data_IF_108645615936
#
_entry.id   IF_108645615936
#
_cell.length_a   1.000
_cell.length_b   1.000
_cell.length_c   1.000
_cell.angle_alpha   90.00
_cell.angle_beta   90.00
_cell.angle_gamma   90.00
#
_symmetry.space_group_name_H-M   'P 1'
#
loop_
_entity.id
_entity.type
_entity.pdbx_description
1 polymer ?
2 non-polymer ?
3 non-polymer ?
4 non-polymer ?
5 water ?
#
# COMPACT_ATOMS: atom_id res chain seq x y z
N UNK A 7 13.60 -27.28 -8.50
CA UNK A 7 13.72 -26.25 -7.40
C UNK A 7 14.47 -26.90 -6.22
N UNK A 8 15.27 -26.11 -5.49
CA UNK A 8 16.14 -26.67 -4.44
C UNK A 8 16.21 -25.74 -3.29
N UNK A 9 16.73 -26.25 -2.17
CA UNK A 9 16.83 -25.48 -0.93
C UNK A 9 18.18 -25.70 -0.33
N UNK A 10 18.64 -24.73 0.44
CA UNK A 10 19.89 -24.85 1.15
C UNK A 10 19.55 -24.81 2.63
N UNK A 11 19.95 -25.82 3.38
CA UNK A 11 19.68 -25.83 4.81
C UNK A 11 21.00 -25.80 5.51
N UNK A 12 21.05 -25.12 6.64
CA UNK A 12 22.27 -25.11 7.50
C UNK A 12 21.93 -25.65 8.91
N UNK A 13 22.90 -26.34 9.49
CA UNK A 13 22.84 -26.83 10.88
C UNK A 13 23.19 -25.72 11.92
N UNK A 14 24.07 -24.77 11.55
CA UNK A 14 24.70 -23.89 12.56
C UNK A 14 24.70 -22.39 12.22
N UNK A 15 23.51 -21.83 12.03
CA UNK A 15 23.36 -20.42 11.75
C UNK A 15 23.15 -19.58 13.04
N UNK A 16 23.84 -18.45 13.11
CA UNK A 16 23.76 -17.53 14.24
C UNK A 16 23.10 -16.26 13.78
N UNK A 17 21.93 -16.02 14.37
CA UNK A 17 21.13 -14.82 14.19
C UNK A 17 21.95 -13.59 14.45
N UNK A 18 21.71 -12.56 13.65
CA UNK A 18 22.39 -11.29 13.83
C UNK A 18 21.44 -10.12 13.63
N UNK A 19 21.97 -9.07 13.02
CA UNK A 19 21.23 -7.83 12.96
C UNK A 19 20.03 -8.01 12.09
N UNK A 20 19.16 -7.04 12.19
CA UNK A 20 18.37 -6.62 11.09
C UNK A 20 18.79 -5.20 10.94
N UNK A 21 18.87 -4.73 9.72
CA UNK A 21 19.12 -3.33 9.49
C UNK A 21 18.06 -2.92 8.52
N UNK A 22 17.50 -1.74 8.73
CA UNK A 22 16.72 -1.14 7.68
C UNK A 22 17.57 -0.11 6.99
N UNK A 23 17.33 0.08 5.71
CA UNK A 23 17.95 1.14 4.97
C UNK A 23 16.84 1.96 4.35
N UNK A 24 17.02 3.27 4.32
CA UNK A 24 16.07 4.18 3.74
C UNK A 24 16.27 4.22 2.23
N UNK A 25 15.17 4.12 1.50
CA UNK A 25 15.16 4.31 0.05
C UNK A 25 14.81 5.78 -0.21
N UNK A 26 15.76 6.52 -0.79
CA UNK A 26 15.59 7.93 -1.10
C UNK A 26 14.90 8.15 -2.46
N UNK A 27 15.22 7.30 -3.44
CA UNK A 27 14.83 7.48 -4.84
C UNK A 27 13.32 7.36 -5.02
N UNK A 28 12.67 8.46 -5.39
CA UNK A 28 11.21 8.53 -5.50
C UNK A 28 10.63 7.57 -6.55
N UNK A 29 11.34 7.41 -7.66
CA UNK A 29 10.94 6.48 -8.70
C UNK A 29 11.01 5.04 -8.22
N UNK A 30 12.00 4.75 -7.40
CA UNK A 30 12.10 3.43 -6.79
C UNK A 30 10.98 3.12 -5.78
N UNK A 31 10.59 4.12 -5.00
CA UNK A 31 9.46 3.99 -4.07
C UNK A 31 8.18 3.81 -4.88
N UNK A 32 8.00 4.64 -5.89
CA UNK A 32 6.84 4.50 -6.78
C UNK A 32 6.83 3.17 -7.49
N UNK A 33 8.01 2.64 -7.81
CA UNK A 33 8.06 1.31 -8.43
C UNK A 33 7.51 0.24 -7.50
N UNK A 34 7.81 0.35 -6.21
CA UNK A 34 7.30 -0.59 -5.23
C UNK A 34 5.79 -0.47 -5.19
N UNK A 35 5.31 0.76 -5.09
CA UNK A 35 3.87 1.01 -5.07
C UNK A 35 3.19 0.40 -6.31
N UNK A 36 3.80 0.61 -7.46
CA UNK A 36 3.24 0.15 -8.72
C UNK A 36 3.28 -1.37 -8.86
N UNK A 37 4.25 -2.01 -8.23
CA UNK A 37 4.34 -3.47 -8.22
C UNK A 37 3.34 -4.12 -7.27
N UNK A 38 2.83 -3.38 -6.29
CA UNK A 38 2.05 -4.02 -5.24
C UNK A 38 0.63 -4.30 -5.72
N UNK A 39 0.03 -5.40 -5.28
CA UNK A 39 -1.33 -5.75 -5.70
C UNK A 39 -2.35 -5.11 -4.77
N UNK A 40 -2.01 -5.02 -3.52
CA UNK A 40 -2.85 -4.41 -2.50
C UNK A 40 -2.02 -3.51 -1.65
N UNK A 41 -2.71 -2.71 -0.90
CA UNK A 41 -2.09 -1.82 0.03
C UNK A 41 -2.81 -2.00 1.35
N UNK A 42 -2.14 -1.60 2.42
CA UNK A 42 -2.66 -1.73 3.77
C UNK A 42 -2.87 -0.36 4.34
N UNK A 43 -4.13 -0.02 4.51
CA UNK A 43 -4.55 1.29 4.93
C UNK A 43 -4.76 1.29 6.44
N UNK A 44 -3.95 2.09 7.12
CA UNK A 44 -4.09 2.35 8.54
C UNK A 44 -4.98 3.56 8.78
N UNK A 45 -5.97 3.36 9.66
CA UNK A 45 -6.91 4.38 10.06
C UNK A 45 -6.96 4.30 11.60
N UNK A 46 -7.05 5.45 12.27
CA UNK A 46 -7.27 5.45 13.71
C UNK A 46 -8.73 5.23 13.94
N UNK A 47 -9.08 4.28 14.80
CA UNK A 47 -10.49 3.98 15.03
C UNK A 47 -11.07 4.96 16.02
N UNK A 48 -12.33 4.75 16.41
CA UNK A 48 -13.08 5.76 17.19
C UNK A 48 -12.65 5.83 18.65
N UNK A 49 -11.91 4.82 19.07
CA UNK A 49 -11.31 4.74 20.37
C UNK A 49 -9.84 5.11 20.35
N UNK A 50 -9.27 5.52 19.23
CA UNK A 50 -7.86 5.91 19.21
C UNK A 50 -6.88 4.78 18.94
N UNK A 51 -7.40 3.61 18.57
CA UNK A 51 -6.55 2.46 18.30
C UNK A 51 -6.42 2.22 16.81
N UNK A 52 -5.35 1.52 16.39
CA UNK A 52 -5.12 1.26 14.99
C UNK A 52 -6.13 0.30 14.37
N UNK A 53 -6.42 0.55 13.10
CA UNK A 53 -7.23 -0.29 12.25
C UNK A 53 -6.52 -0.36 10.91
N UNK A 54 -6.12 -1.56 10.48
CA UNK A 54 -5.42 -1.69 9.22
C UNK A 54 -6.24 -2.54 8.27
N UNK A 55 -6.54 -2.00 7.11
CA UNK A 55 -7.46 -2.67 6.23
C UNK A 55 -6.76 -2.81 4.86
N UNK A 56 -6.72 -4.01 4.29
CA UNK A 56 -6.16 -4.06 2.94
C UNK A 56 -7.15 -3.59 1.90
N UNK A 57 -6.63 -3.01 0.83
CA UNK A 57 -7.45 -2.44 -0.21
C UNK A 57 -6.75 -2.39 -1.53
N UNK A 58 -7.52 -2.42 -2.61
CA UNK A 58 -6.94 -2.19 -3.92
C UNK A 58 -6.77 -0.70 -4.14
N UNK A 59 -6.00 -0.32 -5.13
CA UNK A 59 -5.63 1.04 -5.28
C UNK A 59 -5.08 1.32 -6.67
N UNK A 60 -5.01 2.62 -6.95
CA UNK A 60 -4.30 3.14 -8.05
C UNK A 60 -3.43 4.26 -7.55
N UNK A 61 -2.39 4.54 -8.32
CA UNK A 61 -1.46 5.59 -7.98
C UNK A 61 -1.10 6.33 -9.25
N UNK A 62 -1.35 7.65 -9.25
CA UNK A 62 -0.68 8.51 -10.20
C UNK A 62 -0.47 9.92 -9.67
N UNK A 63 0.66 10.51 -10.06
CA UNK A 63 0.96 11.91 -9.76
C UNK A 63 0.75 12.22 -8.29
N UNK A 64 1.50 11.51 -7.45
CA UNK A 64 1.56 11.70 -5.98
C UNK A 64 0.23 11.59 -5.28
N UNK A 65 -0.64 10.79 -5.87
CA UNK A 65 -2.00 10.63 -5.39
C UNK A 65 -2.44 9.18 -5.45
N UNK A 66 -3.02 8.72 -4.35
CA UNK A 66 -3.58 7.38 -4.26
C UNK A 66 -5.09 7.47 -4.35
N UNK A 67 -5.68 6.47 -5.01
CA UNK A 67 -7.12 6.38 -5.19
C UNK A 67 -7.57 5.00 -4.73
N UNK A 68 -8.64 4.98 -3.97
CA UNK A 68 -9.26 3.78 -3.52
C UNK A 68 -10.76 3.92 -3.69
N UNK A 69 -11.47 2.83 -3.42
CA UNK A 69 -12.91 2.86 -3.49
C UNK A 69 -13.46 1.83 -2.56
N UNK A 70 -14.68 2.06 -2.10
CA UNK A 70 -15.35 1.21 -1.16
C UNK A 70 -16.86 1.44 -1.28
N UNK A 71 -17.63 0.66 -0.53
CA UNK A 71 -19.03 0.92 -0.35
C UNK A 71 -19.11 2.21 0.40
N UNK A 72 -20.32 2.79 0.49
CA UNK A 72 -20.44 4.10 1.13
C UNK A 72 -20.47 4.08 2.67
N UNK A 73 -20.57 2.90 3.28
CA UNK A 73 -20.51 2.75 4.74
C UNK A 73 -19.71 1.46 5.07
N UNK A 74 -19.43 1.12 6.33
CA UNK A 74 -19.51 2.01 7.47
C UNK A 74 -18.18 2.02 8.24
N UNK A 75 -17.71 0.87 8.70
CA UNK A 75 -16.67 0.85 9.74
C UNK A 75 -15.57 1.87 9.53
N UNK A 76 -14.79 1.67 8.48
CA UNK A 76 -13.70 2.56 8.10
C UNK A 76 -14.18 3.96 7.71
N UNK A 77 -15.45 4.08 7.35
CA UNK A 77 -16.01 5.36 6.94
C UNK A 77 -16.28 6.23 8.14
N UNK A 78 -16.96 5.67 9.14
CA UNK A 78 -17.14 6.38 10.40
C UNK A 78 -15.80 6.89 10.95
N UNK A 79 -14.76 6.06 10.88
CA UNK A 79 -13.47 6.43 11.43
C UNK A 79 -12.91 7.60 10.64
N UNK A 80 -12.94 7.51 9.32
CA UNK A 80 -12.35 8.58 8.49
C UNK A 80 -13.07 9.90 8.66
N UNK A 81 -14.34 9.83 9.01
CA UNK A 81 -15.10 11.05 9.21
C UNK A 81 -14.65 11.77 10.48
N UNK A 82 -14.15 11.01 11.46
CA UNK A 82 -13.55 11.58 12.66
C UNK A 82 -12.08 11.99 12.47
N UNK A 83 -11.31 11.16 11.76
CA UNK A 83 -9.89 11.44 11.46
C UNK A 83 -9.59 10.87 10.09
N UNK A 84 -9.32 11.73 9.11
CA UNK A 84 -9.12 11.26 7.76
C UNK A 84 -7.64 11.08 7.40
N UNK A 85 -6.76 11.19 8.39
CA UNK A 85 -5.35 10.84 8.17
C UNK A 85 -5.17 9.33 8.06
N UNK A 86 -4.53 8.89 6.98
CA UNK A 86 -4.27 7.48 6.75
C UNK A 86 -2.79 7.24 6.47
N UNK A 87 -2.31 6.05 6.86
CA UNK A 87 -0.97 5.61 6.52
C UNK A 87 -1.13 4.37 5.62
N UNK A 88 -0.72 4.50 4.37
CA UNK A 88 -0.93 3.44 3.42
C UNK A 88 0.41 2.82 3.05
N UNK A 89 0.52 1.53 3.33
CA UNK A 89 1.79 0.81 3.26
C UNK A 89 1.75 -0.32 2.26
N UNK A 90 2.89 -0.54 1.61
CA UNK A 90 3.00 -1.49 0.48
C UNK A 90 4.25 -2.32 0.69
N UNK A 91 4.21 -3.60 0.35
CA UNK A 91 5.43 -4.36 0.38
C UNK A 91 5.41 -5.51 -0.56
N UNK A 92 6.57 -5.82 -1.13
CA UNK A 92 6.71 -6.98 -2.01
C UNK A 92 7.33 -8.09 -1.19
N UNK A 93 7.18 -9.31 -1.67
CA UNK A 93 7.72 -10.45 -0.91
C UNK A 93 9.20 -10.31 -0.55
N UNK A 94 9.68 -11.17 0.35
CA UNK A 94 11.08 -11.16 0.68
C UNK A 94 11.85 -11.96 -0.33
N UNK A 95 13.09 -11.60 -0.55
CA UNK A 95 13.99 -12.49 -1.23
C UNK A 95 15.05 -13.02 -0.28
N UNK A 96 15.52 -14.19 -0.60
CA UNK A 96 16.52 -14.85 0.13
C UNK A 96 17.84 -14.79 -0.65
N UNK A 97 18.88 -14.26 -0.03
CA UNK A 97 20.16 -14.09 -0.64
C UNK A 97 21.22 -14.76 0.24
N UNK A 98 21.98 -15.70 -0.33
CA UNK A 98 23.12 -16.28 0.34
C UNK A 98 24.41 -15.62 -0.16
N UNK A 99 25.21 -15.09 0.76
CA UNK A 99 26.47 -14.39 0.44
C UNK A 99 27.58 -15.39 0.69
N UNK A 100 28.54 -15.44 -0.23
CA UNK A 100 29.55 -16.50 -0.18
C UNK A 100 30.98 -15.98 -0.20
N UNK A 105 29.87 -18.48 5.20
CA UNK A 105 28.61 -18.16 4.48
C UNK A 105 27.60 -17.39 5.36
N UNK A 106 26.57 -16.89 4.72
CA UNK A 106 25.76 -15.82 5.29
C UNK A 106 24.39 -15.88 4.65
N UNK A 107 23.37 -15.67 5.45
CA UNK A 107 21.98 -15.77 5.01
C UNK A 107 21.40 -14.37 5.25
N UNK A 108 20.63 -13.90 4.30
CA UNK A 108 20.03 -12.60 4.34
C UNK A 108 18.65 -12.73 3.72
N UNK A 109 17.64 -12.28 4.43
CA UNK A 109 16.28 -12.25 3.93
C UNK A 109 15.88 -10.79 3.82
N UNK A 110 15.57 -10.35 2.60
CA UNK A 110 15.53 -8.92 2.24
C UNK A 110 14.20 -8.58 1.61
N UNK A 111 13.59 -7.49 2.03
CA UNK A 111 12.41 -7.01 1.33
C UNK A 111 12.36 -5.50 1.30
N UNK A 112 11.41 -4.97 0.54
CA UNK A 112 11.28 -3.54 0.50
C UNK A 112 9.84 -3.13 0.60
N UNK A 113 9.62 -1.92 1.11
CA UNK A 113 8.30 -1.40 1.32
C UNK A 113 8.23 0.07 1.05
N UNK A 114 7.01 0.53 0.80
CA UNK A 114 6.73 1.94 0.67
C UNK A 114 5.66 2.28 1.68
N UNK A 115 5.64 3.55 2.07
CA UNK A 115 4.67 4.08 2.99
C UNK A 115 4.28 5.45 2.54
N UNK A 116 2.98 5.67 2.42
CA UNK A 116 2.41 6.96 2.05
C UNK A 116 1.50 7.48 3.15
N UNK A 117 1.70 8.73 3.53
CA UNK A 117 0.83 9.40 4.51
C UNK A 117 0.10 10.53 3.80
N UNK A 118 -1.19 10.65 4.06
CA UNK A 118 -1.98 11.72 3.45
C UNK A 118 -3.34 11.71 4.07
N UNK A 119 -4.21 12.58 3.58
CA UNK A 119 -5.56 12.68 4.08
C UNK A 119 -6.55 12.22 3.04
N UNK A 120 -7.58 11.52 3.47
CA UNK A 120 -8.66 11.07 2.60
C UNK A 120 -9.82 12.04 2.31
N UNK A 121 -10.02 12.34 1.02
CA UNK A 121 -11.25 12.96 0.53
C UNK A 121 -12.12 11.89 -0.10
N UNK A 122 -13.44 12.07 -0.01
CA UNK A 122 -14.37 11.30 -0.82
C UNK A 122 -14.84 12.16 -1.95
N UNK A 123 -14.52 11.73 -3.16
CA UNK A 123 -14.81 12.49 -4.37
C UNK A 123 -16.31 12.43 -4.59
N UNK A 124 -16.93 13.59 -4.80
CA UNK A 124 -18.36 13.63 -4.97
C UNK A 124 -18.74 13.77 -6.42
N UNK A 125 -17.99 14.52 -7.22
CA UNK A 125 -18.41 14.73 -8.61
C UNK A 125 -18.40 13.39 -9.32
N UNK A 126 -19.47 13.13 -10.04
CA UNK A 126 -19.66 11.87 -10.71
C UNK A 126 -18.56 11.59 -11.72
N UNK A 127 -18.21 12.58 -12.54
CA UNK A 127 -17.17 12.40 -13.57
C UNK A 127 -15.76 12.25 -12.96
N UNK A 128 -15.51 12.96 -11.87
CA UNK A 128 -14.22 12.81 -11.17
C UNK A 128 -14.09 11.42 -10.60
N UNK A 129 -15.21 10.89 -10.12
CA UNK A 129 -15.26 9.55 -9.57
C UNK A 129 -14.91 8.51 -10.63
N UNK A 130 -15.44 8.66 -11.85
CA UNK A 130 -15.12 7.76 -12.96
C UNK A 130 -13.65 7.80 -13.35
N UNK A 131 -13.11 9.02 -13.40
CA UNK A 131 -11.70 9.22 -13.71
C UNK A 131 -10.83 8.46 -12.73
N UNK A 132 -11.09 8.67 -11.45
CA UNK A 132 -10.38 8.00 -10.38
C UNK A 132 -10.57 6.50 -10.41
N UNK A 133 -11.80 6.05 -10.67
CA UNK A 133 -12.05 4.62 -10.77
C UNK A 133 -11.22 4.02 -11.89
N UNK A 134 -10.99 4.78 -12.94
CA UNK A 134 -10.15 4.33 -14.06
C UNK A 134 -8.70 4.14 -13.65
N UNK A 135 -8.19 5.06 -12.83
CA UNK A 135 -6.83 4.96 -12.32
C UNK A 135 -6.70 3.69 -11.49
N UNK A 136 -7.72 3.39 -10.72
CA UNK A 136 -7.67 2.19 -9.88
C UNK A 136 -7.66 0.93 -10.76
N UNK A 137 -8.58 0.85 -11.72
CA UNK A 137 -8.72 -0.34 -12.57
C UNK A 137 -7.48 -0.55 -13.42
N UNK A 138 -6.88 0.54 -13.91
CA UNK A 138 -5.70 0.44 -14.75
C UNK A 138 -4.55 -0.13 -13.97
N UNK A 139 -4.60 -0.08 -12.65
CA UNK A 139 -3.56 -0.72 -11.88
C UNK A 139 -3.61 -2.25 -12.04
N UNK A 140 -4.75 -2.82 -12.44
CA UNK A 140 -4.96 -4.30 -12.39
C UNK A 140 -5.23 -4.93 -13.74
N UNK A 141 -5.72 -4.14 -14.70
CA UNK A 141 -6.01 -4.67 -16.01
C UNK A 141 -6.00 -3.57 -17.04
N UNK A 142 -5.87 -3.96 -18.30
CA UNK A 142 -5.88 -3.04 -19.41
C UNK A 142 -7.29 -2.98 -19.99
N UNK A 143 -8.20 -3.75 -19.41
CA UNK A 143 -9.57 -3.80 -19.91
C UNK A 143 -10.29 -2.47 -19.73
N UNK A 144 -11.23 -2.17 -20.61
CA UNK A 144 -12.04 -0.95 -20.50
C UNK A 144 -13.20 -1.24 -19.57
N UNK A 145 -13.33 -0.42 -18.53
CA UNK A 145 -14.45 -0.51 -17.61
C UNK A 145 -15.42 0.62 -17.85
N UNK A 146 -16.70 0.28 -17.90
CA UNK A 146 -17.76 1.27 -17.75
C UNK A 146 -18.37 1.19 -16.37
N UNK A 147 -19.03 2.28 -15.97
CA UNK A 147 -19.70 2.42 -14.70
C UNK A 147 -21.03 3.11 -14.95
N UNK A 148 -22.14 2.42 -14.75
CA UNK A 148 -23.44 3.05 -14.84
C UNK A 148 -23.48 4.17 -13.79
N UNK A 149 -24.41 5.11 -13.92
CA UNK A 149 -24.59 6.14 -12.92
C UNK A 149 -24.91 5.53 -11.56
N UNK A 150 -25.87 4.59 -11.49
CA UNK A 150 -26.14 3.98 -10.20
C UNK A 150 -24.94 3.30 -9.55
N UNK A 151 -24.06 2.69 -10.33
CA UNK A 151 -22.80 2.13 -9.80
C UNK A 151 -21.86 3.21 -9.31
N UNK A 152 -21.74 4.30 -10.04
CA UNK A 152 -20.89 5.37 -9.54
C UNK A 152 -21.46 5.95 -8.25
N UNK A 153 -22.78 6.13 -8.20
CA UNK A 153 -23.45 6.61 -6.96
C UNK A 153 -23.20 5.75 -5.72
N UNK A 154 -23.20 4.43 -5.90
CA UNK A 154 -23.11 3.48 -4.78
C UNK A 154 -21.68 3.08 -4.40
N UNK A 155 -20.72 3.94 -4.73
CA UNK A 155 -19.33 3.71 -4.30
C UNK A 155 -18.79 5.01 -3.83
N UNK A 156 -17.96 4.91 -2.80
CA UNK A 156 -17.18 6.03 -2.31
C UNK A 156 -15.85 5.85 -2.94
N UNK A 157 -15.37 6.92 -3.55
CA UNK A 157 -14.08 6.93 -4.16
C UNK A 157 -13.18 7.86 -3.37
N UNK A 158 -12.09 7.29 -2.87
CA UNK A 158 -11.19 7.96 -1.94
C UNK A 158 -10.06 8.55 -2.72
N UNK A 159 -9.78 9.82 -2.49
CA UNK A 159 -8.61 10.47 -3.05
C UNK A 159 -7.71 10.82 -1.89
N UNK A 160 -6.45 10.46 -2.04
CA UNK A 160 -5.46 10.65 -0.97
C UNK A 160 -4.22 11.26 -1.58
N UNK A 161 -4.17 12.59 -1.61
CA UNK A 161 -2.92 13.21 -2.04
C UNK A 161 -1.86 12.83 -1.03
N UNK A 162 -0.70 12.41 -1.53
CA UNK A 162 0.33 11.87 -0.66
C UNK A 162 1.21 12.98 -0.18
N UNK A 163 1.19 13.21 1.13
CA UNK A 163 1.98 14.28 1.73
C UNK A 163 3.39 13.85 2.09
N UNK A 164 3.56 12.57 2.42
CA UNK A 164 4.88 12.03 2.66
C UNK A 164 4.92 10.59 2.17
N UNK A 165 5.96 10.30 1.40
CA UNK A 165 6.14 9.03 0.79
C UNK A 165 7.55 8.61 1.08
N UNK A 166 7.69 7.43 1.69
CA UNK A 166 9.00 6.91 2.11
C UNK A 166 9.11 5.45 1.74
N UNK A 167 10.34 4.96 1.69
CA UNK A 167 10.61 3.57 1.34
C UNK A 167 11.67 3.05 2.28
N UNK A 168 11.72 1.75 2.48
CA UNK A 168 12.62 1.15 3.46
C UNK A 168 12.97 -0.20 2.89
N UNK A 169 14.25 -0.57 2.95
CA UNK A 169 14.66 -1.95 2.72
C UNK A 169 14.98 -2.59 4.07
N UNK A 170 14.44 -3.75 4.33
CA UNK A 170 14.76 -4.43 5.54
C UNK A 170 15.57 -5.70 5.24
N UNK A 171 16.73 -5.84 5.91
CA UNK A 171 17.60 -7.01 5.83
C UNK A 171 17.72 -7.74 7.15
N UNK A 172 17.18 -8.96 7.20
CA UNK A 172 17.32 -9.88 8.35
C UNK A 172 18.44 -10.90 8.11
N UNK A 173 19.46 -10.92 8.97
CA UNK A 173 20.73 -11.56 8.69
C UNK A 173 21.11 -12.71 9.66
N UNK A 174 21.74 -13.74 9.14
CA UNK A 174 22.32 -14.79 9.97
C UNK A 174 23.62 -15.25 9.32
N UNK A 175 24.61 -15.62 10.12
CA UNK A 175 25.93 -16.06 9.64
C UNK A 175 26.26 -17.45 10.18
N UNK A 176 27.14 -18.19 9.50
CA UNK A 176 27.58 -19.54 9.95
C UNK A 176 28.67 -19.40 11.01
X LIG B 1 20.92 -22.39 -4.75
X LIG C 1 11.64 4.56 12.24
X LIG C 1 11.34 4.94 13.68
X LIG C 1 13.10 4.53 11.81
X LIG C 1 10.84 5.59 11.30
X LIG C 1 11.52 6.45 10.42
X LIG C 1 10.57 6.88 9.30
X LIG C 1 10.92 6.21 8.09
X LIG C 1 9.07 6.59 9.52
X LIG C 1 8.38 7.53 10.34
X LIG C 1 8.60 6.55 8.08
X LIG C 1 8.47 7.83 7.48
X LIG C 1 9.75 5.78 7.42
X LIG C 1 9.49 4.31 7.49
X LIG C 1 9.54 3.49 8.58
X LIG C 1 9.20 2.25 8.20
X LIG C 1 8.95 2.22 6.87
X LIG C 1 8.57 1.17 5.97
X LIG C 1 8.96 -0.09 6.23
X LIG C 1 8.36 1.50 4.65
X LIG C 1 8.53 2.82 4.21
X LIG C 1 8.90 3.85 5.07
X LIG C 1 9.12 3.54 6.40
X LIG C 1 11.48 -4.43 11.00
X LIG C 1 11.64 -4.97 12.27
X LIG C 1 12.08 -4.29 13.21
X LIG C 1 11.33 -6.29 12.47
X LIG C 1 10.85 -7.08 11.42
X LIG C 1 10.30 -8.12 11.72
X LIG C 1 10.69 -6.54 10.15
X LIG C 1 10.22 -7.26 9.06
X LIG C 1 10.08 -6.63 7.79
X LIG C 1 9.59 -7.33 6.73
X LIG C 1 9.42 -6.72 5.50
X LIG C 1 8.27 -7.32 4.76
X LIG C 1 9.76 -5.39 5.33
X LIG C 1 9.45 -4.59 4.13
X LIG C 1 10.26 -4.68 6.38
X LIG C 1 10.39 -5.30 7.61
X LIG C 1 10.83 -4.60 8.72
X LIG C 1 10.99 -5.19 9.96
X LIG C 1 11.00 -3.14 8.66
X LIG C 1 9.99 -2.51 9.58
X LIG C 1 8.99 -1.98 8.72
X LIG C 1 10.92 -1.56 10.38
X LIG C 1 10.97 -1.76 11.79
X LIG C 1 10.60 -0.15 10.03
X LIG C 1 10.78 0.05 8.63
X LIG C 1 11.44 0.67 11.02
X LIG C 1 10.52 0.77 12.09
X LIG C 1 10.36 2.09 13.00
X LIG C 1 11.29 1.87 14.19
X LIG C 1 8.92 2.37 13.36
X LIG C 1 10.94 3.14 11.94
X LIG D 1 15.73 -1.65 12.74
X LIG D 1 15.00 -0.49 12.30
X LIG D 1 14.77 -2.80 13.05
X LIG D 1 13.74 -2.40 13.97
#
# INVERSE_FOLDING_TARGET
>A
XGSDKIHHHHHHENLYFQGMKTIVIEDKQRIESIILQADACFVGITDLEGNPYVVPMNFGYENDTLYLHSGPEGGKIEMLQRNNNVCITFSLGHKLVYQHKQVACSYSMRSESAMCRGKVEFIEDMEEKRHALDIIMRHYTKDQFSYSDPAVRNVKVWKVPVDQMTGKVFGLRADEKP
>B hetero
1 NI NI
>C hetero
1 FAD PA O1A O2A O5B C5B C4B O4B C3B O3B C2B O2B C1B N9A C8A N7A C5A C6A N6A N1A C2A N3A C4A N1 C2 O2 N3 C4 O4 C4X N5 C5X C6 C7 C7M C8 C8M C9 C9A N10 C10 C1' C2' O2' C3' O3' C4' O4' C5' O5' P O1P O2P O3P
>D hetero
1 EDO C1 O1 C2 O2
#
